data_IF_242541382785
#
_entry.id   IF_242541382785
#
_cell.length_a   1.000
_cell.length_b   1.000
_cell.length_c   1.000
_cell.angle_alpha   90.00
_cell.angle_beta   90.00
_cell.angle_gamma   90.00
#
_symmetry.space_group_name_H-M   'P 1'
#
loop_
_entity.id
_entity.type
_entity.pdbx_description
1 polymer ?
#
# COMPACT_ATOMS: atom_id res chain seq x y z
N UNK A 1 26.96 30.41 -35.08
CA UNK A 1 28.19 30.21 -34.69
C UNK A 1 28.89 29.08 -33.93
N UNK A 2 29.89 28.63 -35.31
CA UNK A 2 30.50 27.56 -34.79
C UNK A 2 31.88 27.04 -33.56
N UNK A 3 31.70 26.25 -33.05
CA UNK A 3 32.60 26.35 -32.12
C UNK A 3 34.09 26.11 -32.47
N UNK A 4 35.31 26.33 -31.75
CA UNK A 4 36.34 25.85 -32.02
C UNK A 4 36.99 24.29 -31.71
N UNK A 5 37.27 23.54 -32.76
CA UNK A 5 37.80 22.02 -33.03
C UNK A 5 39.30 22.31 -31.76
N UNK A 6 39.15 21.98 -30.46
CA UNK A 6 40.10 21.51 -29.94
C UNK A 6 41.19 20.36 -30.49
N UNK A 7 42.45 20.99 -30.59
CA UNK A 7 43.25 19.90 -31.29
C UNK A 7 43.77 18.43 -30.18
N UNK A 8 43.51 17.40 -30.68
CA UNK A 8 43.51 16.17 -30.40
C UNK A 8 45.25 16.29 -29.85
N UNK A 9 45.43 15.57 -28.74
CA UNK A 9 47.11 15.40 -28.13
C UNK A 9 47.55 14.68 -28.71
N UNK A 10 49.10 14.68 -29.29
CA UNK A 10 49.80 13.90 -30.15
C UNK A 10 50.02 12.48 -29.81
N UNK A 11 49.46 11.67 -30.90
CA UNK A 11 49.50 10.12 -30.42
C UNK A 11 50.97 9.75 -30.02
N UNK A 12 51.43 9.63 -28.96
CA UNK A 12 52.46 9.08 -28.90
C UNK A 12 52.31 7.87 -29.37
N UNK A 13 53.17 7.20 -30.31
CA UNK A 13 53.45 6.49 -31.06
C UNK A 13 54.06 5.37 -30.08
N UNK A 14 54.17 4.88 -29.57
CA UNK A 14 54.20 3.60 -28.72
C UNK A 14 55.50 2.65 -29.94
N UNK A 15 56.49 2.98 -29.58
CA UNK A 15 57.36 2.03 -30.21
C UNK A 15 57.05 0.54 -30.43
N UNK A 16 56.77 0.17 -31.42
CA UNK A 16 56.03 -1.03 -31.40
C UNK A 16 57.94 -2.03 -31.19
N UNK A 17 57.35 -3.31 -30.07
CA UNK A 17 58.49 -3.63 -29.57
C UNK A 17 59.09 -4.23 -30.49
N UNK A 18 60.38 -4.04 -31.15
CA UNK A 18 61.54 -5.10 -32.17
C UNK A 18 61.11 -6.44 -31.62
N UNK A 19 60.77 -7.78 -32.01
CA UNK A 19 60.70 -9.02 -31.95
C UNK A 19 61.98 -9.31 -31.65
N UNK A 20 62.13 -9.07 -30.85
CA UNK A 20 63.55 -9.57 -30.34
C UNK A 20 63.43 -10.61 -29.76
N UNK A 21 64.51 -12.30 -30.44
CA UNK A 21 64.02 -13.46 -30.32
C UNK A 21 65.76 -13.82 -29.13
N UNK A 22 65.15 -14.29 -28.20
CA UNK A 22 66.26 -14.93 -26.87
C UNK A 22 67.04 -16.01 -27.67
N UNK A 23 68.09 -15.02 -27.36
CA UNK A 23 69.92 -15.61 -27.64
C UNK A 23 70.15 -16.08 -26.82
N UNK A 24 70.21 -16.11 -25.59
CA UNK A 24 71.11 -16.58 -24.28
C UNK A 24 69.74 -17.76 -23.60
N UNK A 25 70.44 -18.64 -23.18
CA UNK A 25 69.30 -19.67 -22.15
C UNK A 25 68.91 -19.15 -21.21
N UNK A 26 69.18 -18.06 -20.66
CA UNK A 26 68.84 -17.09 -19.46
C UNK A 26 67.61 -16.30 -20.22
N UNK A 27 67.80 -15.53 -21.05
CA UNK A 27 66.89 -15.09 -21.86
C UNK A 27 65.51 -15.75 -22.28
N UNK A 28 65.68 -17.20 -22.74
CA UNK A 28 64.70 -18.28 -23.37
C UNK A 28 64.26 -18.45 -22.47
N UNK A 29 64.74 -18.55 -21.15
CA UNK A 29 64.12 -19.14 -19.90
C UNK A 29 62.88 -17.83 -19.62
N UNK A 30 63.54 -17.01 -19.44
CA UNK A 30 62.67 -16.35 -19.01
C UNK A 30 61.65 -15.21 -20.00
N UNK A 31 61.65 -15.39 -21.20
CA UNK A 31 60.54 -15.53 -22.68
C UNK A 31 59.81 -16.80 -22.45
N UNK A 32 60.13 -18.00 -22.10
CA UNK A 32 58.73 -19.02 -21.54
C UNK A 32 58.06 -18.71 -20.51
N UNK A 33 58.92 -18.23 -19.07
CA UNK A 33 58.10 -18.19 -18.06
C UNK A 33 56.92 -17.31 -18.39
N UNK A 34 57.53 -15.74 -19.21
CA UNK A 34 56.50 -14.78 -19.42
C UNK A 34 55.31 -15.38 -20.25
N UNK A 35 55.59 -15.88 -21.17
CA UNK A 35 54.58 -16.68 -22.16
C UNK A 35 53.55 -17.44 -21.46
N UNK A 36 54.25 -18.54 -20.63
CA UNK A 36 53.84 -19.37 -20.06
C UNK A 36 52.39 -18.34 -18.64
N UNK A 37 52.76 -17.53 -17.97
CA UNK A 37 52.53 -16.29 -17.77
C UNK A 37 51.10 -15.90 -18.44
N UNK A 38 51.44 -15.39 -19.14
CA UNK A 38 50.69 -14.93 -20.29
C UNK A 38 49.32 -15.91 -20.95
N UNK A 39 49.49 -17.08 -21.36
CA UNK A 39 48.69 -17.77 -21.29
C UNK A 39 48.34 -18.07 -19.77
N UNK A 40 48.32 -18.43 -19.19
CA UNK A 40 47.31 -18.88 -17.62
C UNK A 40 46.61 -17.55 -17.40
N UNK A 41 47.08 -16.12 -17.63
CA UNK A 41 46.70 -15.10 -17.42
C UNK A 41 45.32 -14.86 -18.41
N UNK A 42 45.62 -15.51 -19.79
CA UNK A 42 44.32 -15.29 -20.85
C UNK A 42 43.68 -16.04 -20.50
N UNK A 43 43.50 -17.82 -19.81
CA UNK A 43 42.85 -18.26 -19.74
C UNK A 43 41.75 -17.66 -18.60
N UNK A 44 42.65 -17.28 -17.15
CA UNK A 44 41.88 -16.24 -16.13
C UNK A 44 40.80 -15.66 -16.48
N UNK A 45 41.58 -14.86 -17.02
CA UNK A 45 40.49 -13.17 -17.51
C UNK A 45 39.49 -14.42 -18.58
N UNK A 46 39.70 -14.92 -19.60
CA UNK A 46 38.69 -15.44 -20.13
C UNK A 46 37.31 -15.95 -19.73
N UNK A 47 37.85 -16.87 -18.20
CA UNK A 47 36.89 -18.16 -17.62
C UNK A 47 36.04 -17.04 -16.81
N UNK A 48 36.63 -15.74 -16.18
CA UNK A 48 36.47 -14.71 -15.42
C UNK A 48 35.50 -13.92 -16.09
N UNK A 49 35.43 -13.52 -17.51
CA UNK A 49 34.22 -12.69 -18.34
C UNK A 49 32.90 -14.12 -18.63
N UNK A 50 33.50 -15.54 -19.05
CA UNK A 50 32.64 -16.37 -18.91
C UNK A 50 31.63 -16.29 -17.58
N UNK A 51 32.31 -16.32 -17.00
CA UNK A 51 31.23 -16.75 -15.68
C UNK A 51 30.35 -15.22 -15.05
N UNK A 52 31.18 -13.97 -15.62
CA UNK A 52 30.60 -12.90 -15.12
C UNK A 52 29.35 -12.99 -15.84
N UNK A 53 29.32 -13.33 -17.85
CA UNK A 53 28.11 -13.26 -18.91
C UNK A 53 27.19 -14.66 -18.18
N UNK A 54 27.60 -15.21 -17.07
CA UNK A 54 26.53 -16.42 -16.76
C UNK A 54 25.74 -15.80 -15.85
N UNK A 55 26.53 -14.92 -15.08
CA UNK A 55 25.87 -14.21 -13.71
C UNK A 55 24.68 -13.08 -14.28
N UNK A 56 24.79 -12.63 -15.54
CA UNK A 56 24.10 -11.26 -16.00
C UNK A 56 22.85 -11.79 -16.62
N UNK A 57 23.64 -13.19 -17.28
CA UNK A 57 22.58 -14.44 -17.85
C UNK A 57 21.02 -14.57 -16.97
N UNK A 58 21.81 -15.04 -15.93
CA UNK A 58 20.74 -15.79 -14.69
C UNK A 58 20.10 -14.95 -14.13
N UNK A 59 20.37 -13.18 -13.53
CA UNK A 59 19.99 -12.12 -13.48
C UNK A 59 18.85 -11.96 -14.31
N UNK A 60 18.92 -11.89 -15.68
CA UNK A 60 17.73 -11.06 -16.74
C UNK A 60 16.81 -12.62 -16.33
N UNK A 61 17.20 -13.61 -16.70
CA UNK A 61 16.26 -14.77 -16.45
C UNK A 61 15.22 -14.74 -15.42
N UNK A 62 15.97 -14.87 -14.02
CA UNK A 62 15.14 -14.66 -12.62
C UNK A 62 14.51 -13.20 -12.56
N UNK A 63 15.19 -12.28 -12.96
CA UNK A 63 13.91 -10.80 -13.28
C UNK A 63 12.58 -11.03 -14.15
N UNK A 64 13.16 -11.80 -15.70
CA UNK A 64 12.43 -12.17 -16.51
C UNK A 64 10.85 -12.93 -15.37
N UNK A 65 11.35 -13.96 -14.91
CA UNK A 65 10.13 -15.20 -14.19
C UNK A 65 9.78 -14.16 -13.67
N UNK A 66 10.18 -13.74 -12.37
CA UNK A 66 9.33 -12.93 -11.08
C UNK A 66 8.64 -11.83 -11.98
N UNK A 67 9.02 -11.08 -12.58
CA UNK A 67 7.74 -10.15 -13.41
C UNK A 67 6.46 -10.84 -13.99
N UNK A 68 6.72 -12.15 -14.41
CA UNK A 68 5.56 -12.66 -15.33
C UNK A 68 4.82 -12.73 -14.30
N UNK A 69 5.50 -13.77 -13.21
CA UNK A 69 4.59 -14.28 -12.16
C UNK A 69 3.85 -13.22 -11.06
N UNK A 70 4.32 -12.28 -10.81
CA UNK A 70 3.94 -10.69 -10.38
C UNK A 70 2.63 -10.09 -11.06
N UNK A 71 3.04 -10.42 -12.49
CA UNK A 71 1.58 -9.85 -13.62
C UNK A 71 0.72 -10.68 -13.52
N UNK A 72 1.13 -12.27 -13.27
CA UNK A 72 -0.13 -13.47 -13.01
C UNK A 72 -1.11 -13.05 -11.84
N UNK A 73 0.06 -12.58 -10.17
CA UNK A 73 -0.82 -12.56 -9.26
C UNK A 73 -1.45 -11.40 -9.02
N UNK A 74 -1.47 -10.13 -9.77
CA UNK A 74 -1.61 -8.84 -9.25
C UNK A 74 -2.81 -8.85 -10.56
N UNK A 75 -3.32 -10.24 -10.99
CA UNK A 75 -4.30 -10.12 -12.45
C UNK A 75 -5.59 -10.95 -11.05
N UNK A 76 -4.88 -11.99 -10.51
CA UNK A 76 -5.89 -12.39 -9.94
C UNK A 76 -6.45 -11.70 -8.44
N UNK A 77 -5.33 -10.95 -7.61
CA UNK A 77 -6.05 -10.49 -6.79
C UNK A 77 -6.88 -9.08 -7.34
N UNK A 78 -6.70 -8.97 -8.63
CA UNK A 78 -7.44 -7.77 -9.04
C UNK A 78 -9.06 -8.34 -9.60
N UNK A 79 -9.02 -9.86 -9.87
CA UNK A 79 -10.45 -10.04 -9.92
C UNK A 79 -10.90 -10.67 -8.69
N UNK A 80 -10.45 -10.94 -7.93
CA UNK A 80 -11.01 -11.25 -6.33
C UNK A 80 -11.45 -10.04 -5.80
N UNK A 81 -10.85 -8.75 -6.09
CA UNK A 81 -11.17 -7.41 -5.72
C UNK A 81 -12.30 -7.04 -6.20
N UNK A 82 -12.57 -7.38 -7.54
CA UNK A 82 -13.55 -7.11 -8.30
C UNK A 82 -15.13 -7.67 -7.42
N UNK A 83 -14.82 -9.07 -7.12
CA UNK A 83 -15.78 -9.33 -6.88
C UNK A 83 -16.24 -9.52 -5.14
N UNK A 84 -14.92 -8.21 -4.20
CA UNK A 84 -15.19 -8.22 -2.70
C UNK A 84 -16.26 -6.76 -3.14
N UNK A 85 -15.55 -5.55 -3.80
CA UNK A 85 -15.83 -4.56 -4.06
C UNK A 85 -17.93 -4.73 -4.49
N UNK A 86 -17.94 -5.50 -5.68
CA UNK A 86 -19.63 -5.63 -5.85
C UNK A 86 -20.81 -6.06 -4.25
N UNK A 87 -19.98 -7.11 -3.49
CA UNK A 87 -20.92 -7.49 -2.57
C UNK A 87 -20.74 -6.40 -1.72
N UNK A 88 -19.83 -5.67 -1.41
CA UNK A 88 -19.68 -4.42 -0.35
C UNK A 88 -20.06 -3.56 -0.63
N UNK A 89 -20.51 -2.55 -1.98
CA UNK A 89 -21.21 -1.79 -2.08
C UNK A 89 -22.72 -2.13 -2.15
N UNK A 90 -23.43 -2.84 -2.52
CA UNK A 90 -24.53 -3.91 -1.77
C UNK A 90 -25.24 -3.84 -0.34
N UNK A 91 -23.83 -4.27 0.12
CA UNK A 91 -24.08 -4.57 1.83
C UNK A 91 -24.16 -3.49 2.24
N UNK A 92 -23.53 -2.15 2.17
CA UNK A 92 -23.20 -0.50 2.21
C UNK A 92 -24.81 -0.26 2.00
N UNK A 93 -25.27 -0.28 0.54
CA UNK A 93 -26.50 0.02 0.28
C UNK A 93 -27.80 -0.08 1.01
N UNK A 94 -27.99 -1.72 1.30
CA UNK A 94 -28.60 -2.47 2.76
C UNK A 94 -28.57 -1.31 3.67
N UNK A 95 -27.33 -1.78 4.78
CA UNK A 95 -26.49 -0.75 5.75
C UNK A 95 -27.43 0.49 5.73
N UNK A 96 -27.01 1.31 4.72
CA UNK A 96 -27.65 2.71 4.74
C UNK A 96 -29.16 2.90 4.58
N UNK A 97 -29.68 1.66 3.66
CA UNK A 97 -31.19 1.81 3.91
C UNK A 97 -31.89 1.50 5.06
N UNK A 98 -31.29 0.53 5.69
CA UNK A 98 -31.48 0.26 7.23
C UNK A 98 -32.00 1.22 8.32
N UNK A 99 -30.09 1.83 8.23
CA UNK A 99 -29.88 2.89 9.41
C UNK A 99 -31.02 3.88 9.00
N UNK A 100 -31.28 4.36 7.63
CA UNK A 100 -32.27 5.57 7.32
C UNK A 100 -34.07 5.36 7.79
N UNK A 101 -34.30 3.63 7.45
CA UNK A 101 -35.51 3.28 7.93
C UNK A 101 -35.89 3.04 9.44
N UNK A 102 -34.73 2.85 10.38
CA UNK A 102 -34.72 2.97 12.05
C UNK A 102 -35.11 4.28 12.29
N UNK A 103 -33.96 4.96 11.47
CA UNK A 103 -34.07 6.41 11.96
C UNK A 103 -35.41 6.84 11.69
N UNK A 104 -36.29 6.63 10.32
CA UNK A 104 -37.55 6.82 10.06
C UNK A 104 -38.70 6.37 11.15
N UNK A 105 -38.42 5.14 11.48
CA UNK A 105 -39.44 3.94 12.40
C UNK A 105 -39.13 5.05 14.03
N UNK A 106 -37.97 5.20 14.47
CA UNK A 106 -37.87 6.00 15.91
C UNK A 106 -38.62 7.72 15.66
N UNK A 107 -38.48 8.27 14.53
CA UNK A 107 -39.00 9.51 14.01
C UNK A 107 -40.56 9.18 14.20
N UNK A 108 -41.22 8.40 13.72
CA UNK A 108 -42.61 8.09 13.55
C UNK A 108 -43.05 7.82 14.77
N UNK A 109 -42.62 7.14 15.37
CA UNK A 109 -42.97 6.69 16.65
C UNK A 109 -43.02 7.39 17.96
N UNK A 110 -42.09 8.44 17.76
CA UNK A 110 -42.15 9.26 18.53
C UNK A 110 -43.04 10.59 18.20
N UNK A 111 -43.14 10.84 17.01
CA UNK A 111 -44.63 11.82 16.76
C UNK A 111 -45.23 11.23 17.02
N UNK A 112 -45.86 9.72 16.65
CA UNK A 112 -47.64 9.03 17.30
C UNK A 112 -47.79 8.97 18.65
N UNK A 113 -46.60 8.82 19.44
CA UNK A 113 -46.61 8.77 20.70
C UNK A 113 -46.96 10.28 21.57
N UNK A 114 -46.70 10.86 20.42
CA UNK A 114 -46.86 12.41 21.11
C UNK A 114 -48.44 13.04 20.46
N UNK A 115 -48.90 12.89 19.31
CA UNK A 115 -49.74 12.97 18.64
C UNK A 115 -51.14 12.80 19.45
N UNK A 116 -50.67 11.39 19.83
CA UNK A 116 -52.02 10.42 20.89
C UNK A 116 -51.72 10.92 22.44
N UNK A 117 -51.03 11.49 22.88
CA UNK A 117 -50.78 11.83 24.51
C UNK A 117 -51.49 12.89 24.40
N UNK A 118 -53.08 12.69 24.73
CA UNK A 118 -53.82 13.38 25.91
C UNK A 118 -53.53 13.47 27.18
N UNK A 119 -53.33 14.74 27.81
CA UNK A 119 -52.34 14.53 28.96
C UNK A 119 -53.25 13.94 30.33
N UNK A 120 -52.51 12.72 29.94
CA UNK A 120 -52.76 11.40 31.57
C UNK A 120 -51.49 11.61 32.04
N UNK A 121 -51.38 13.03 32.88
CA UNK A 121 -50.74 12.90 34.45
C UNK A 121 -50.56 11.38 34.89
N UNK A 122 -49.01 11.51 34.61
CA UNK A 122 -48.26 10.55 35.86
C UNK A 122 -46.96 10.14 35.78
N UNK A 123 -46.05 10.58 36.84
CA UNK A 123 -44.84 10.52 36.49
C UNK A 123 -44.48 8.76 37.36
N UNK A 124 -43.57 8.38 36.52
CA UNK A 124 -42.88 7.47 37.66
C UNK A 124 -41.47 7.10 36.94
N UNK A 125 -40.53 7.62 37.70
CA UNK A 125 -39.21 7.36 37.29
C UNK A 125 -38.81 5.76 38.01
N UNK A 126 -38.16 5.17 37.05
CA UNK A 126 -37.27 3.89 37.08
C UNK A 126 -36.16 4.11 36.96
N UNK A 127 -35.59 4.25 37.84
CA UNK A 127 -33.86 4.07 37.72
C UNK A 127 -33.61 2.15 37.39
N UNK A 128 -32.49 2.66 36.16
CA UNK A 128 -31.74 1.52 35.42
C UNK A 128 -30.48 1.53 35.71
N UNK A 129 -30.72 0.33 36.87
CA UNK A 129 -28.36 0.21 37.47
C UNK A 129 -28.43 -0.97 35.87
N UNK A 130 -27.52 -0.17 35.79
CA UNK A 130 -26.25 -1.11 34.68
C UNK A 130 -25.13 -1.67 35.53
N UNK A 131 -25.13 -3.34 35.52
CA UNK A 131 -24.08 -3.71 36.28
C UNK A 131 -23.23 -3.67 35.26
N UNK A 132 -22.06 -2.93 35.05
CA UNK A 132 -20.66 -3.49 35.37
C UNK A 132 -20.09 -3.75 33.83
N UNK A 133 -19.72 -2.91 32.69
CA UNK A 133 -18.46 -3.29 31.90
C UNK A 133 -18.04 -5.09 31.84
N UNK A 134 -18.95 -5.27 30.99
CA UNK A 134 -18.10 -6.90 30.06
C UNK A 134 -16.70 -6.46 29.99
N UNK A 135 -15.73 -7.18 30.19
CA UNK A 135 -14.15 -7.05 29.89
C UNK A 135 -14.14 -7.46 28.64
N UNK A 136 -14.62 -7.62 27.78
CA UNK A 136 -14.00 -7.61 26.62
C UNK A 136 -14.40 -6.55 25.23
N UNK A 137 -14.20 -5.56 25.78
CA UNK A 137 -14.16 -4.60 24.41
C UNK A 137 -12.87 -3.82 24.16
N UNK A 138 -11.74 -4.47 25.27
CA UNK A 138 -10.47 -4.08 25.05
C UNK A 138 -9.11 -4.39 24.02
N UNK A 139 -9.95 -5.64 22.70
CA UNK A 139 -8.72 -6.02 22.22
C UNK A 139 -9.11 -5.85 20.71
N UNK A 140 -9.48 -4.49 20.08
CA UNK A 140 -9.47 -4.63 18.62
C UNK A 140 -9.35 -3.08 18.36
N UNK A 141 -8.65 -2.95 19.06
CA UNK A 141 -7.84 -0.97 19.20
C UNK A 141 -7.14 -0.59 17.93
N UNK A 142 -6.27 -1.61 16.94
CA UNK A 142 -5.46 -0.95 16.44
C UNK A 142 -5.21 -0.95 14.96
N UNK A 143 -6.31 -1.71 14.31
CA UNK A 143 -6.15 -1.67 12.81
C UNK A 143 -7.96 -0.94 12.10
N UNK A 144 -8.80 -0.88 13.31
CA UNK A 144 -10.22 -0.73 12.58
C UNK A 144 -10.30 0.86 12.42
N UNK A 145 -9.31 1.93 12.49
CA UNK A 145 -9.75 3.15 13.34
C UNK A 145 -9.96 4.16 12.08
N UNK A 146 -9.44 3.58 10.49
CA UNK A 146 -10.20 4.55 9.70
C UNK A 146 -11.77 4.19 8.81
N UNK A 147 -12.22 3.26 8.84
CA UNK A 147 -13.26 2.80 8.34
C UNK A 147 -14.39 3.30 9.55
N UNK A 148 -13.67 3.02 10.92
CA UNK A 148 -14.51 3.32 12.46
C UNK A 148 -14.85 5.16 12.65
N UNK A 149 -14.33 5.91 12.31
CA UNK A 149 -14.26 7.25 12.03
C UNK A 149 -14.47 7.63 10.81
N UNK A 150 -15.34 7.35 9.76
CA UNK A 150 -16.56 7.79 8.95
C UNK A 150 -17.77 7.63 9.02
N UNK A 151 -17.95 6.37 9.79
CA UNK A 151 -18.94 5.72 10.21
C UNK A 151 -20.02 6.48 11.51
N UNK A 152 -18.79 6.64 13.01
CA UNK A 152 -18.86 7.76 13.43
C UNK A 152 -19.12 9.15 13.56
N UNK A 153 -18.49 9.71 12.31
CA UNK A 153 -18.88 10.51 12.16
C UNK A 153 -20.34 11.15 11.68
N UNK A 154 -20.88 9.71 10.77
CA UNK A 154 -22.55 10.12 9.99
C UNK A 154 -23.02 9.89 11.21
N UNK A 155 -22.75 8.99 12.44
CA UNK A 155 -23.54 8.76 13.33
C UNK A 155 -24.00 10.04 14.38
N UNK A 156 -22.59 10.76 14.82
CA UNK A 156 -22.30 11.86 15.12
C UNK A 156 -23.78 13.19 14.70
N UNK A 157 -23.60 13.06 13.45
CA UNK A 157 -23.83 14.07 12.79
C UNK A 157 -25.31 13.85 12.94
N UNK A 158 -26.15 12.69 12.83
CA UNK A 158 -27.48 12.11 12.60
C UNK A 158 -27.80 12.41 13.99
N UNK A 159 -26.78 11.86 15.03
CA UNK A 159 -27.46 12.47 16.83
C UNK A 159 -27.46 13.64 16.76
N UNK A 160 -26.88 14.46 16.47
CA UNK A 160 -26.43 15.80 16.28
C UNK A 160 -27.61 16.41 16.15
N UNK A 161 -28.26 16.19 15.25
CA UNK A 161 -29.43 16.71 14.18
C UNK A 161 -30.71 16.25 15.20
N UNK A 162 -31.11 15.12 15.48
CA UNK A 162 -32.13 14.30 16.24
C UNK A 162 -31.72 15.26 17.78
N UNK A 163 -30.52 15.60 18.49
CA UNK A 163 -30.83 16.31 19.72
C UNK A 163 -30.94 17.46 19.62
N UNK A 164 -30.96 18.41 18.56
CA UNK A 164 -31.08 20.14 18.12
C UNK A 164 -32.32 19.72 17.70
N UNK A 165 -32.94 18.78 17.10
CA UNK A 165 -34.32 18.77 16.91
C UNK A 165 -35.72 18.71 18.75
N UNK A 166 -35.26 17.52 19.19
CA UNK A 166 -35.21 18.30 20.26
C UNK A 166 -35.41 18.64 21.31
N UNK A 167 -34.36 19.31 21.39
CA UNK A 167 -34.10 20.94 22.12
C UNK A 167 -34.86 22.10 21.72
N UNK A 168 -35.21 22.44 20.54
CA UNK A 168 -35.48 23.09 19.68
C UNK A 168 -37.04 22.93 19.89
N UNK A 169 -38.00 21.43 19.81
CA UNK A 169 -38.89 21.43 20.24
C UNK A 169 -39.42 21.59 21.52
N UNK A 170 -38.55 20.52 22.41
CA UNK A 170 -38.44 21.74 24.13
C UNK A 170 -38.35 22.75 24.03
N UNK A 171 -37.76 23.95 23.27
CA UNK A 171 -37.36 25.08 23.59
C UNK A 171 -39.00 25.53 23.30
N UNK A 172 -39.49 25.35 21.93
CA UNK A 172 -40.56 26.11 21.38
C UNK A 172 -42.13 25.18 22.18
N UNK A 173 -42.17 24.60 22.93
CA UNK A 173 -43.35 24.07 23.91
C UNK A 173 -42.81 24.81 25.37
N UNK A 174 -42.02 24.96 25.39
CA UNK A 174 -41.63 25.84 26.55
C UNK A 174 -42.54 27.41 26.66
N UNK A 175 -41.81 27.97 25.45
CA UNK A 175 -42.20 29.48 25.08
C UNK A 175 -43.63 29.65 25.09
N UNK A 176 -44.59 28.57 24.32
CA UNK A 176 -45.89 28.87 24.34
C UNK A 176 -47.09 28.52 25.59
N UNK A 177 -46.14 28.48 26.50
CA UNK A 177 -47.22 28.69 27.92
C UNK A 177 -46.53 30.02 28.52
#
# INVERSE_FOLDING_TARGET
>A
MTAPSKPLPPVVAVPIPKIVKPVTPAEQYWAARALTAEAILSVKTQHHEEIKMLAVVEETKRTVSLSSVAAFHQQEVAQVNQMHESRQRRLEAIAIALLTALVGLVAFLLYTLQANHSPARQSRSVHFTIPILSPFASVVEHESSVIGTKILTVIILTATVVAYGCFRFWMAHRLGR
#
